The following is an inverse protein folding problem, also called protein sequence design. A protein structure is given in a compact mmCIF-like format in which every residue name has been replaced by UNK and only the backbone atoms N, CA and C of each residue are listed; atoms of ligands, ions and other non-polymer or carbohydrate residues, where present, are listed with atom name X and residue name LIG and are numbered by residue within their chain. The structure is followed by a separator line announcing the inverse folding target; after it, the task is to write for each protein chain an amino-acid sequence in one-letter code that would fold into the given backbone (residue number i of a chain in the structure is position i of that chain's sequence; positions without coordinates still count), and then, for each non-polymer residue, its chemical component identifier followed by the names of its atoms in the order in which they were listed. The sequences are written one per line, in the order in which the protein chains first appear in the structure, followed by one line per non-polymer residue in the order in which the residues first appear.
data_IF_042576465429
#
_entry.id   IF_042576465429
#
_cell.length_a   1.000
_cell.length_b   1.000
_cell.length_c   1.000
_cell.angle_alpha   90.00
_cell.angle_beta   90.00
_cell.angle_gamma   90.00
#
_symmetry.space_group_name_H-M   'P 1'
#
loop_
_entity.id
_entity.type
_entity.pdbx_description
1 polymer ?
#
# COMPACT_ATOMS: atom_id res chain seq x y z
N UNK A 1 15.55 11.23 1.26
CA UNK A 1 14.20 11.20 1.39
C UNK A 1 13.61 10.06 0.23
N UNK A 2 12.65 9.63 1.07
CA UNK A 2 12.43 8.24 0.71
C UNK A 2 11.79 7.96 -0.26
N UNK A 3 11.96 7.64 -1.62
CA UNK A 3 11.19 7.24 -3.20
C UNK A 3 10.44 6.15 -3.13
N UNK A 4 9.43 5.96 -4.30
CA UNK A 4 9.05 4.69 -4.70
C UNK A 4 9.98 3.81 -5.63
N UNK A 5 9.93 2.88 -5.53
CA UNK A 5 10.90 2.04 -5.80
C UNK A 5 10.01 1.15 -7.11
N UNK A 6 10.64 0.87 -8.44
CA UNK A 6 10.46 0.20 -9.92
C UNK A 6 10.97 -1.27 -9.29
N UNK A 7 10.40 -2.23 -10.27
CA UNK A 7 10.78 -3.41 -10.32
C UNK A 7 12.18 -3.39 -10.74
N UNK A 8 12.32 -2.88 -11.50
CA UNK A 8 13.68 -2.62 -12.68
C UNK A 8 15.03 -1.95 -11.43
N UNK A 9 14.31 -0.93 -10.78
CA UNK A 9 15.32 -0.04 -9.97
C UNK A 9 16.10 -1.47 -8.94
N UNK A 10 15.24 -2.32 -8.17
CA UNK A 10 15.01 -2.88 -6.90
C UNK A 10 16.06 -4.23 -7.04
N UNK A 11 15.62 -4.56 -9.00
CA UNK A 11 16.44 -5.61 -9.05
C UNK A 11 18.18 -5.42 -9.44
N UNK A 12 18.13 -3.84 -10.05
CA UNK A 12 19.57 -3.35 -9.94
C UNK A 12 20.47 -2.83 -8.85
N UNK A 13 19.54 -2.72 -7.71
CA UNK A 13 20.23 -2.55 -6.40
C UNK A 13 21.12 -3.85 -5.47
N UNK A 14 20.10 -4.76 -6.12
CA UNK A 14 20.98 -5.99 -5.65
C UNK A 14 21.91 -6.42 -5.99
N UNK A 15 23.11 -6.71 -5.35
CA UNK A 15 24.33 -6.83 -5.60
C UNK A 15 24.84 -8.56 -5.10
N UNK A 16 25.00 -9.11 -5.75
CA UNK A 16 25.74 -10.65 -5.16
C UNK A 16 26.50 -9.98 -4.49
N UNK A 17 27.88 -11.44 -3.74
CA UNK A 17 28.75 -11.45 -3.51
C UNK A 17 29.29 -11.07 -4.14
N UNK A 18 29.42 -12.07 -5.52
CA UNK A 18 30.66 -11.88 -6.31
C UNK A 18 30.59 -10.73 -7.38
N UNK A 19 29.14 -9.72 -7.20
CA UNK A 19 29.52 -8.31 -8.08
C UNK A 19 30.34 -7.72 -6.88
N UNK A 20 30.09 -7.51 -5.41
CA UNK A 20 30.99 -6.81 -4.81
C UNK A 20 32.72 -7.03 -4.70
N UNK A 21 33.07 -7.70 -4.87
CA UNK A 21 34.12 -8.71 -4.69
C UNK A 21 35.00 -8.20 -6.35
N UNK A 22 34.02 -8.32 -7.17
CA UNK A 22 34.64 -8.31 -8.98
C UNK A 22 35.36 -6.44 -8.63
N UNK A 23 34.29 -5.75 -7.69
CA UNK A 23 34.90 -4.53 -7.86
C UNK A 23 36.60 -4.46 -6.93
N UNK A 24 37.21 -5.07 -6.09
CA UNK A 24 38.48 -5.26 -5.96
C UNK A 24 37.99 -4.77 -4.36
N UNK A 25 37.50 -5.66 -3.63
CA UNK A 25 37.00 -5.18 -2.13
C UNK A 25 37.06 -6.68 -1.61
N UNK A 26 38.36 -6.85 -0.55
CA UNK A 26 38.09 -8.19 -0.12
C UNK A 26 36.70 -8.76 0.91
N UNK A 27 36.71 -10.06 1.25
CA UNK A 27 36.07 -10.40 2.02
C UNK A 27 35.80 -9.90 3.52
N UNK A 28 36.67 -9.66 3.85
CA UNK A 28 37.75 -9.09 5.52
C UNK A 28 36.66 -7.50 5.24
N UNK A 29 36.79 -6.84 3.93
CA UNK A 29 36.89 -5.44 4.08
C UNK A 29 34.95 -5.38 3.55
N UNK A 30 34.24 -6.60 2.83
CA UNK A 30 32.69 -6.47 2.74
C UNK A 30 32.10 -7.00 4.09
N UNK A 31 32.90 -7.49 5.01
CA UNK A 31 32.33 -8.04 6.48
C UNK A 31 32.38 -6.68 7.07
N UNK A 32 33.47 -5.97 6.91
CA UNK A 32 33.56 -4.44 7.22
C UNK A 32 32.66 -3.55 6.85
N UNK A 33 32.34 -3.80 5.19
CA UNK A 33 31.16 -2.61 5.17
C UNK A 33 29.88 -3.16 5.65
N UNK A 34 29.27 -4.42 5.94
CA UNK A 34 28.35 -4.44 6.85
C UNK A 34 28.27 -4.42 7.78
N UNK A 35 29.24 -4.71 8.63
CA UNK A 35 29.01 -4.18 10.19
C UNK A 35 29.00 -2.66 10.36
N UNK A 36 29.57 -1.95 9.55
CA UNK A 36 29.39 -0.13 9.49
C UNK A 36 28.43 -0.07 8.87
N UNK A 37 27.80 -0.57 7.95
CA UNK A 37 26.46 -0.23 7.71
C UNK A 37 26.32 0.04 6.03
N UNK A 38 27.37 0.35 5.97
CA UNK A 38 28.09 0.78 4.10
C UNK A 38 27.20 -0.08 3.05
N UNK A 39 27.29 -1.56 3.33
CA UNK A 39 26.52 -2.34 2.56
C UNK A 39 25.25 -3.01 3.65
N UNK A 40 24.02 -3.27 3.41
CA UNK A 40 23.09 -3.32 3.83
C UNK A 40 22.66 -5.31 2.90
N UNK A 41 23.08 -6.28 4.00
CA UNK A 41 23.09 -7.43 3.89
C UNK A 41 21.39 -7.99 3.59
N UNK A 42 21.02 -8.09 2.55
CA UNK A 42 19.19 -8.23 2.59
C UNK A 42 18.68 -9.65 2.34
N UNK A 43 19.69 -10.63 1.73
CA UNK A 43 19.59 -12.00 1.92
C UNK A 43 20.83 -12.39 1.79
N UNK A 44 20.96 -14.08 2.42
CA UNK A 44 22.27 -14.87 2.16
C UNK A 44 23.13 -14.39 0.29
N UNK A 45 23.81 -13.94 0.63
CA UNK A 45 25.08 -13.66 -0.53
C UNK A 45 24.67 -12.72 -1.03
N UNK A 46 23.57 -11.32 -1.00
CA UNK A 46 22.67 -10.39 -1.74
C UNK A 46 22.88 -9.13 -0.57
N UNK A 47 23.23 -8.56 -0.67
CA UNK A 47 23.54 -6.72 -0.75
C UNK A 47 22.99 -5.76 -1.26
N UNK A 48 23.13 -4.90 -0.74
CA UNK A 48 22.62 -3.52 -1.26
C UNK A 48 23.37 -2.22 -0.21
N UNK A 49 23.32 -1.07 -1.05
CA UNK A 49 24.40 -0.17 -0.69
C UNK A 49 23.36 0.48 0.73
N UNK A 50 24.21 0.83 2.16
CA UNK A 50 23.47 1.10 3.05
C UNK A 50 22.43 2.39 3.04
N UNK A 51 23.09 3.28 2.19
CA UNK A 51 22.35 5.00 2.07
C UNK A 51 21.14 4.33 1.69
N UNK A 52 21.01 3.94 0.14
CA UNK A 52 19.70 3.52 -0.44
C UNK A 52 19.22 2.94 0.30
N UNK A 53 19.22 1.77 1.10
CA UNK A 53 18.73 1.49 1.57
C UNK A 53 17.34 2.09 2.97
N UNK A 54 18.53 2.50 3.30
CA UNK A 54 17.35 3.89 4.52
C UNK A 54 16.78 4.45 4.26
N UNK A 55 16.79 4.83 2.55
CA UNK A 55 16.14 6.23 2.07
C UNK A 55 14.51 4.96 1.77
N UNK A 56 15.06 3.97 1.10
CA UNK A 56 13.35 2.88 0.98
C UNK A 56 12.26 3.08 1.55
N UNK A 57 11.32 3.33 1.35
CA UNK A 57 10.30 3.00 1.98
C UNK A 57 9.73 1.49 2.29
N UNK A 58 9.00 1.12 2.84
CA UNK A 58 8.97 -0.53 3.45
C UNK A 58 8.69 -1.61 2.01
N UNK A 59 7.86 -0.81 1.02
CA UNK A 59 7.41 -1.91 -0.12
C UNK A 59 8.61 -1.81 -0.83
N UNK A 60 9.36 -0.15 -0.65
CA UNK A 60 10.87 -0.94 -1.64
C UNK A 60 11.44 -2.37 -1.21
N UNK A 61 12.31 -1.83 0.48
CA UNK A 61 12.08 -2.50 1.20
C UNK A 61 12.64 -3.92 0.90
N UNK A 62 10.78 -4.44 0.70
CA UNK A 62 10.47 -5.50 0.44
C UNK A 62 10.46 -5.81 -1.20
N UNK A 63 10.45 -5.39 -1.80
CA UNK A 63 10.48 -5.43 -3.16
C UNK A 63 11.93 -6.45 -3.42
N UNK A 64 13.06 -4.91 -3.11
CA UNK A 64 14.50 -5.81 -3.11
C UNK A 64 14.78 -6.98 -2.17
N UNK A 65 14.26 -7.59 -1.14
CA UNK A 65 14.12 -8.60 -0.69
C UNK A 65 13.78 -9.82 -1.38
N UNK A 66 12.32 -9.18 -2.37
CA UNK A 66 11.93 -10.41 -3.36
C UNK A 66 12.98 -10.52 -4.71
N UNK A 67 13.29 -9.42 -5.05
CA UNK A 67 14.68 -9.51 -6.06
C UNK A 67 15.81 -10.44 -5.43
N UNK A 68 16.09 -10.18 -4.44
CA UNK A 68 17.38 -10.48 -3.89
C UNK A 68 17.18 -12.02 -3.38
N UNK A 69 16.12 -12.75 -2.93
CA UNK A 69 15.57 -14.45 -3.05
C UNK A 69 15.93 -14.64 -4.14
N UNK A 70 14.87 -13.86 -5.41
CA UNK A 70 14.78 -14.65 -6.62
C UNK A 70 16.41 -15.07 -7.27
N UNK A 71 16.92 -13.85 -7.06
CA UNK A 71 18.36 -14.06 -7.96
C UNK A 71 18.77 -15.47 -7.10
N UNK A 72 18.71 -15.30 -6.08
CA UNK A 72 19.33 -16.69 -4.78
C UNK A 72 18.85 -18.27 -5.39
N UNK A 73 17.57 -18.32 -6.30
CA UNK A 73 16.71 -18.98 -6.41
C UNK A 73 17.22 -19.91 -7.39
N UNK A 74 16.87 -21.15 -7.63
CA UNK A 74 17.43 -21.87 -8.88
C UNK A 74 15.87 -21.79 -9.35
N UNK A 75 16.16 -22.75 -10.55
CA UNK A 75 15.05 -22.86 -11.89
C UNK A 75 14.28 -21.51 -12.06
N UNK A 76 13.12 -22.02 -12.16
CA UNK A 76 11.94 -20.87 -12.10
C UNK A 76 11.26 -19.71 -10.75
N UNK A 77 12.38 -20.31 -9.70
CA UNK A 77 12.14 -19.50 -8.12
C UNK A 77 10.60 -20.14 -7.69
N UNK A 78 10.24 -19.43 -6.35
CA UNK A 78 9.52 -19.61 -5.67
C UNK A 78 8.16 -19.04 -6.20
N UNK A 79 7.09 -19.34 -5.90
CA UNK A 79 5.41 -18.77 -5.79
C UNK A 79 5.95 -17.47 -4.58
N UNK A 80 5.85 -16.41 -4.77
CA UNK A 80 5.91 -15.00 -3.63
C UNK A 80 4.38 -15.03 -3.47
N UNK A 81 4.07 -14.56 -1.90
CA UNK A 81 2.67 -14.78 -1.45
C UNK A 81 2.85 -13.76 -0.39
N UNK A 82 1.57 -12.99 0.15
CA UNK A 82 1.52 -12.53 1.04
C UNK A 82 2.09 -10.82 1.04
N UNK A 83 3.13 -10.45 2.00
CA UNK A 83 4.04 -9.28 1.96
C UNK A 83 4.43 -9.06 0.60
N UNK A 84 5.28 -10.39 0.22
CA UNK A 84 6.10 -10.58 -0.92
C UNK A 84 5.08 -10.26 -2.36
N UNK A 85 3.72 -10.98 -2.55
CA UNK A 85 3.07 -10.33 -4.00
C UNK A 85 2.92 -9.04 -3.48
N UNK A 86 2.33 -8.53 -2.65
CA UNK A 86 1.79 -7.52 -2.34
C UNK A 86 3.17 -6.39 -3.17
N UNK A 87 4.37 -6.63 -2.92
CA UNK A 87 5.29 -5.50 -3.33
C UNK A 87 5.42 -5.44 -4.51
N UNK A 88 4.90 -6.81 -5.48
CA UNK A 88 5.30 -7.45 -6.62
C UNK A 88 4.12 -6.42 -7.23
N UNK A 89 3.04 -6.65 -6.39
CA UNK A 89 1.62 -5.57 -7.25
C UNK A 89 2.10 -4.24 -7.24
N UNK A 90 2.68 -3.74 -6.28
CA UNK A 90 2.64 -2.81 -6.16
C UNK A 90 1.99 -1.84 -5.35
N UNK A 91 1.16 -2.97 -4.22
CA UNK A 91 0.19 -2.36 -3.48
C UNK A 91 0.96 -1.49 -2.09
N UNK A 92 0.49 -0.88 -1.50
CA UNK A 92 0.43 0.12 -0.15
C UNK A 92 0.65 -0.75 1.14
N UNK A 93 1.97 -0.87 1.92
CA UNK A 93 2.22 -1.49 3.18
C UNK A 93 2.24 -1.19 4.39
N UNK A 94 0.67 0.04 4.88
CA UNK A 94 0.75 0.33 6.16
C UNK A 94 1.39 -0.32 7.37
N UNK A 95 1.95 0.58 7.83
CA UNK A 95 2.52 0.29 9.51
C UNK A 95 3.82 -0.83 9.94
N UNK A 96 3.92 -1.34 11.03
CA UNK A 96 5.51 -1.95 10.75
C UNK A 96 5.48 -3.56 10.42
N UNK A 97 6.38 -3.78 9.28
CA UNK A 97 6.52 -4.71 8.53
C UNK A 97 7.48 -5.57 9.07
N UNK A 98 7.17 -6.79 8.99
CA UNK A 98 8.48 -7.80 8.94
C UNK A 98 9.33 -8.05 7.97
N UNK A 99 10.53 -8.19 8.46
CA UNK A 99 11.55 -7.72 6.99
C UNK A 99 11.46 -9.30 5.99
N UNK A 100 10.64 -10.52 6.25
CA UNK A 100 10.95 -11.61 6.05
C UNK A 100 10.15 -11.74 4.32
N UNK A 101 10.78 -12.26 3.91
CA UNK A 101 10.06 -12.64 2.05
C UNK A 101 9.05 -13.76 2.31
N UNK A 102 7.96 -13.71 1.50
CA UNK A 102 6.67 -14.16 2.09
C UNK A 102 6.81 -15.59 0.84
N UNK A 103 6.90 -16.78 0.52
CA UNK A 103 6.38 -17.73 -0.36
C UNK A 103 5.23 -18.83 -0.31
N UNK A 104 4.65 -18.94 -1.09
CA UNK A 104 3.78 -20.35 -0.95
C UNK A 104 4.37 -21.58 -1.66
N UNK A 105 4.30 -22.50 -0.58
CA UNK A 105 4.32 -24.15 -0.79
C UNK A 105 3.33 -24.68 -0.83
N UNK A 106 3.62 -26.20 -1.48
CA UNK A 106 1.63 -27.00 -1.14
C UNK A 106 2.52 -28.09 -0.09
N UNK A 107 3.79 -28.22 0.38
CA UNK A 107 4.16 -29.44 1.52
C UNK A 107 5.33 -28.66 2.03
N UNK A 108 5.06 -28.89 3.70
CA UNK A 108 6.64 -28.87 4.46
C UNK A 108 7.33 -29.70 4.05
N UNK A 109 7.38 -30.71 3.67
CA UNK A 109 8.14 -32.40 3.90
C UNK A 109 9.42 -32.22 3.46
N UNK A 110 9.97 -30.88 2.61
CA UNK A 110 11.26 -30.99 1.85
C UNK A 110 11.28 -29.78 2.13
N UNK A 111 10.88 -28.84 2.38
CA UNK A 111 11.61 -27.96 2.91
C UNK A 111 12.01 -27.46 3.67
N UNK A 112 13.42 -26.98 3.80
CA UNK A 112 14.23 -26.22 4.18
C UNK A 112 14.24 -24.93 4.81
N UNK A 113 14.48 -24.57 6.25
CA UNK A 113 13.97 -23.45 6.85
C UNK A 113 15.16 -22.68 6.39
N UNK A 114 14.63 -21.09 6.11
CA UNK A 114 15.93 -20.01 5.28
C UNK A 114 15.59 -18.63 5.82
N UNK A 115 16.57 -18.35 6.69
CA UNK A 115 16.42 -17.36 7.04
C UNK A 115 15.94 -15.98 6.83
N UNK A 116 14.79 -15.48 7.06
CA UNK A 116 14.44 -14.20 6.25
C UNK A 116 13.34 -14.53 5.14
N UNK A 117 13.34 -15.56 5.15
CA UNK A 117 11.93 -16.48 4.38
C UNK A 117 11.43 -17.36 5.08
N UNK A 118 9.78 -16.78 5.10
CA UNK A 118 8.59 -17.75 5.25
C UNK A 118 7.98 -18.23 4.63
N UNK A 119 8.14 -19.69 4.86
CA UNK A 119 7.35 -20.59 3.88
C UNK A 119 5.69 -21.19 4.33
N UNK A 120 4.23 -20.22 3.51
CA UNK A 120 2.91 -20.62 3.57
C UNK A 120 2.66 -21.73 2.99
N UNK A 121 2.25 -22.35 3.76
CA UNK A 121 1.75 -23.87 2.88
C UNK A 121 0.53 -23.44 2.86
N UNK A 122 -0.02 -23.56 1.51
CA UNK A 122 -0.90 -23.41 0.79
C UNK A 122 -1.98 -24.08 -0.15
N UNK A 123 -3.13 -24.26 -0.41
CA UNK A 123 -3.49 -24.72 -1.13
C UNK A 123 -3.56 -23.61 -2.10
N UNK A 124 -3.51 -23.31 -3.90
CA UNK A 124 -2.97 -22.75 -4.56
C UNK A 124 -3.38 -23.83 -6.14
N UNK A 125 -4.80 -22.82 -6.25
CA UNK A 125 -4.98 -23.28 -8.04
C UNK A 125 -4.52 -22.68 -8.60
N UNK A 126 -4.39 -22.89 -9.90
CA UNK A 126 -4.10 -22.36 -11.55
C UNK A 126 -3.83 -20.60 -11.27
N UNK A 127 -5.54 -20.28 -11.11
CA UNK A 127 -6.06 -19.23 -11.29
C UNK A 127 -5.22 -18.54 -9.76
N UNK A 128 -4.70 -18.68 -8.84
CA UNK A 128 -4.17 -18.04 -7.63
C UNK A 128 -2.59 -17.65 -8.30
N UNK A 129 -2.19 -18.84 -9.17
CA UNK A 129 -1.12 -18.01 -9.41
C UNK A 129 -0.62 -17.26 -10.71
N UNK A 130 -0.13 -16.37 -10.75
CA UNK A 130 -0.07 -15.20 -11.98
C UNK A 130 1.59 -14.83 -12.09
N UNK A 131 2.06 -14.22 -13.20
CA UNK A 131 3.50 -13.88 -13.32
C UNK A 131 3.48 -12.38 -13.14
N UNK A 132 4.42 -11.63 -12.34
CA UNK A 132 4.53 -10.04 -11.96
C UNK A 132 5.99 -9.86 -12.48
N UNK A 133 6.03 -8.68 -13.05
CA UNK A 133 7.84 -8.71 -13.37
C UNK A 133 8.59 -10.35 -13.88
N UNK A 134 8.19 -11.13 -15.11
CA UNK A 134 8.77 -12.44 -14.92
C UNK A 134 8.65 -13.33 -13.38
N UNK A 135 8.21 -12.95 -12.62
CA UNK A 135 8.05 -13.60 -11.11
C UNK A 135 6.82 -13.94 -10.78
N UNK A 136 6.60 -15.40 -10.30
CA UNK A 136 5.42 -15.98 -9.68
C UNK A 136 4.63 -15.45 -8.60
N UNK A 137 4.02 -15.23 -8.43
CA UNK A 137 3.11 -14.55 -7.09
C UNK A 137 1.57 -14.93 -7.32
N UNK A 138 1.01 -14.70 -6.13
CA UNK A 138 -0.08 -15.11 -5.95
C UNK A 138 -0.83 -13.98 -6.57
N UNK A 139 -2.34 -14.68 -7.46
CA UNK A 139 -3.20 -13.30 -8.21
C UNK A 139 -3.53 -11.98 -6.99
N UNK A 140 -3.81 -10.67 -7.59
CA UNK A 140 -4.39 -9.60 -6.59
C UNK A 140 -4.96 -9.98 -5.36
N UNK A 141 -6.05 -10.18 -6.08
CA UNK A 141 -7.58 -10.60 -4.97
C UNK A 141 -6.87 -12.08 -4.37
N UNK A 142 -6.52 -12.76 -4.14
CA UNK A 142 -5.55 -13.63 -3.27
C UNK A 142 -4.22 -13.31 -2.56
N UNK A 143 -3.47 -12.50 -2.76
CA UNK A 143 -2.74 -11.50 -2.12
C UNK A 143 -3.61 -10.72 -1.29
N UNK A 144 -4.52 -10.26 -1.12
CA UNK A 144 -5.27 -9.16 -0.59
C UNK A 144 -6.06 -10.10 0.74
N UNK A 145 -6.21 -10.83 -0.08
CA UNK A 145 -7.06 -12.10 1.15
C UNK A 145 -6.23 -12.65 2.39
N UNK A 146 -4.76 -13.48 1.79
CA UNK A 146 -4.26 -13.63 2.51
C UNK A 146 -3.53 -12.81 3.56
N UNK A 147 -3.55 -11.22 3.12
CA UNK A 147 -2.54 -10.06 4.11
C UNK A 147 -3.58 -10.11 4.80
N UNK A 148 -5.20 -9.80 4.42
CA UNK A 148 -5.89 -9.69 5.61
C UNK A 148 -6.61 -11.03 6.01
N UNK A 149 -5.80 -11.70 6.16
CA UNK A 149 -6.16 -13.20 6.90
C UNK A 149 -5.03 -13.25 8.42
N UNK A 150 -3.61 -12.59 7.83
CA UNK A 150 -2.47 -12.55 8.62
C UNK A 150 -2.05 -11.39 9.19
N UNK A 151 -2.63 -10.15 8.31
CA UNK A 151 -2.45 -8.30 9.25
C UNK A 151 -3.57 -8.01 9.79
N UNK A 152 -2.99 -6.50 10.76
CA UNK A 152 -4.56 -6.22 11.21
C UNK A 152 -5.20 -5.16 9.84
N UNK A 153 -6.32 -4.95 9.88
CA UNK A 153 -7.11 -4.18 9.49
C UNK A 153 -6.47 -2.87 8.77
N UNK A 154 -5.86 -2.10 9.37
CA UNK A 154 -5.05 -0.49 9.64
C UNK A 154 -3.58 -0.80 8.51
N UNK A 155 -3.17 -2.41 8.18
CA UNK A 155 -2.03 -2.63 7.68
C UNK A 155 -3.30 -2.78 6.42
N UNK A 156 -4.20 -3.27 6.01
CA UNK A 156 -4.33 -4.20 4.96
C UNK A 156 -5.65 -3.27 3.55
N UNK A 157 -6.35 -2.70 4.61
CA UNK A 157 -7.32 -2.09 4.05
C UNK A 157 -6.71 -0.82 2.51
N UNK A 158 -5.58 0.01 2.61
CA UNK A 158 -4.94 0.23 2.20
C UNK A 158 -4.61 -0.50 0.39
N UNK A 159 -4.30 -1.90 1.09
CA UNK A 159 -4.08 -2.93 0.02
C UNK A 159 -5.24 -3.11 -0.34
N UNK A 160 -6.17 -3.57 0.31
CA UNK A 160 -7.80 -3.74 -0.67
C UNK A 160 -8.49 -2.50 -1.50
N UNK A 161 -8.35 -1.29 -0.52
CA UNK A 161 -8.41 -0.51 -1.60
C UNK A 161 -7.56 -0.09 -2.94
N UNK A 162 -6.34 0.02 -3.13
CA UNK A 162 -5.27 0.12 -4.22
C UNK A 162 -5.51 -1.02 -4.99
N UNK A 163 -5.77 -2.48 -4.48
CA UNK A 163 -5.85 -3.41 -5.30
C UNK A 163 -7.45 -3.55 -5.91
N UNK A 164 -8.63 -3.23 -5.48
CA UNK A 164 -9.97 -3.35 -5.98
C UNK A 164 -9.75 -1.62 -6.87
N UNK A 165 -8.96 -0.40 -6.85
CA UNK A 165 -8.91 0.44 -7.55
C UNK A 165 -8.14 -0.17 -9.22
N UNK A 166 -7.48 -1.26 -8.83
CA UNK A 166 -6.46 -1.36 -10.35
C UNK A 166 -7.45 -2.20 -11.07
N UNK A 167 -8.64 -2.49 -10.71
CA UNK A 167 -9.68 -3.55 -11.70
C UNK A 167 -10.69 -2.78 -11.68
N UNK A 168 -11.33 -2.05 -10.99
CA UNK A 168 -12.44 -1.46 -10.87
C UNK A 168 -12.74 0.16 -11.21
N UNK A 169 -11.57 1.23 -11.38
CA UNK A 169 -11.64 2.33 -11.39
C UNK A 169 -10.97 2.28 -12.71
N UNK A 170 -11.73 3.35 -13.75
CA UNK A 170 -11.11 4.29 -14.60
C UNK A 170 -11.28 5.73 -14.48
N UNK A 171 -10.22 6.75 -14.87
CA UNK A 171 -10.59 7.99 -14.36
C UNK A 171 -11.03 8.23 -12.97
N UNK A 172 -12.37 8.22 -12.77
CA UNK A 172 -12.93 8.76 -11.51
C UNK A 172 -14.50 7.99 -11.94
N UNK A 173 -14.61 7.20 -12.94
CA UNK A 173 -15.43 5.81 -12.97
C UNK A 173 -15.25 5.11 -12.57
N UNK A 174 -16.60 3.99 -11.31
CA UNK A 174 -16.19 3.12 -11.12
C UNK A 174 -16.97 1.62 -12.15
N UNK A 175 -16.46 0.63 -12.37
CA UNK A 175 -16.76 -0.31 -13.04
C UNK A 175 -17.01 -1.20 -12.05
N UNK A 176 -19.01 -1.63 -11.81
CA UNK A 176 -19.57 -1.92 -10.48
C UNK A 176 -19.58 -3.70 -11.11
N UNK A 177 -19.20 -4.04 -12.25
CA UNK A 177 -19.06 -5.52 -13.13
C UNK A 177 -17.95 -5.91 -12.31
N UNK A 178 -17.02 -5.38 -12.43
CA UNK A 178 -15.56 -5.51 -11.38
C UNK A 178 -15.87 -5.54 -10.02
N UNK A 179 -16.53 -4.54 -9.54
CA UNK A 179 -16.51 -4.01 -8.01
C UNK A 179 -17.10 -5.64 -7.64
N UNK A 180 -18.64 -6.28 -8.69
CA UNK A 180 -19.30 -7.34 -7.87
C UNK A 180 -18.14 -8.48 -8.30
N UNK A 181 -17.23 -8.57 -9.37
CA UNK A 181 -16.53 -9.69 -9.78
C UNK A 181 -15.22 -9.93 -8.50
N UNK A 182 -15.12 -9.00 -8.29
CA UNK A 182 -14.03 -8.51 -7.17
C UNK A 182 -14.73 -9.36 -5.35
N UNK A 183 -15.77 -8.85 -5.11
CA UNK A 183 -16.76 -9.95 -4.06
C UNK A 183 -16.86 -11.44 -4.69
N UNK A 184 -17.29 -11.34 -5.49
CA UNK A 184 -17.40 -13.26 -5.88
C UNK A 184 -16.35 -13.48 -5.59
N UNK A 185 -15.11 -13.51 -6.01
CA UNK A 185 -13.64 -13.39 -6.31
C UNK A 185 -13.14 -14.18 -4.64
N UNK A 186 -13.38 -12.73 -3.81
CA UNK A 186 -13.30 -12.82 -2.79
C UNK A 186 -13.63 -13.93 -1.60
N UNK A 187 -15.03 -14.06 -1.65
CA UNK A 187 -15.81 -15.06 -1.38
C UNK A 187 -15.75 -16.48 -1.56
N UNK A 188 -15.12 -16.63 -2.76
CA UNK A 188 -14.70 -18.05 -3.04
C UNK A 188 -12.96 -18.29 -2.77
N UNK A 189 -12.55 -17.57 -2.48
CA UNK A 189 -11.20 -17.58 -1.53
C UNK A 189 -11.57 -17.75 -0.39
N UNK A 190 -12.21 -17.56 0.23
CA UNK A 190 -12.48 -17.19 1.90
C UNK A 190 -12.92 -18.80 1.89
N UNK A 191 -12.56 -19.43 2.14
CA UNK A 191 -13.15 -20.88 2.25
C UNK A 191 -13.56 -21.17 3.60
N UNK A 192 -14.79 -21.47 4.66
CA UNK A 192 -14.64 -22.36 6.03
C UNK A 192 -14.01 -22.92 6.66
N UNK A 193 -13.75 -22.49 7.73
CA UNK A 193 -12.67 -23.34 8.75
C UNK A 193 -11.26 -22.45 8.56
N UNK A 194 -10.98 -22.22 7.40
CA UNK A 194 -9.46 -21.25 7.69
C UNK A 194 -9.35 -20.35 8.61
N UNK A 195 -8.25 -19.90 9.12
CA UNK A 195 -8.23 -18.67 10.19
C UNK A 195 -7.80 -17.47 9.62
N UNK A 196 -8.97 -16.64 10.38
CA UNK A 196 -8.86 -15.12 9.68
C UNK A 196 -9.86 -15.02 8.18
N UNK A 197 -10.54 -15.82 7.95
CA UNK A 197 -11.49 -15.70 7.10
C UNK A 197 -12.37 -15.08 6.66
N UNK A 198 -13.07 -14.30 8.49
CA UNK A 198 -14.13 -13.25 8.21
C UNK A 198 -13.33 -11.89 8.44
N UNK A 199 -12.00 -12.04 9.23
CA UNK A 199 -11.15 -10.14 8.79
C UNK A 199 -11.40 -10.45 6.68
N UNK A 200 -10.76 -11.54 6.27
CA UNK A 200 -10.50 -11.22 4.47
C UNK A 200 -12.06 -10.86 4.35
N UNK A 201 -13.10 -11.24 4.08
CA UNK A 201 -14.59 -11.11 3.62
C UNK A 201 -14.73 -9.67 4.03
N UNK A 202 -14.36 -9.56 5.34
CA UNK A 202 -15.21 -7.90 6.17
C UNK A 202 -13.48 -6.64 4.91
N UNK A 203 -12.70 -6.99 4.88
CA UNK A 203 -11.47 -6.27 4.20
C UNK A 203 -12.06 -6.18 2.59
N UNK A 204 -12.60 -7.42 2.36
CA UNK A 204 -13.01 -7.34 0.74
C UNK A 204 -14.41 -7.09 0.67
N UNK A 205 -14.99 -6.88 1.67
CA UNK A 205 -16.52 -6.35 1.37
C UNK A 205 -16.56 -4.56 1.40
N UNK A 206 -15.85 -4.30 2.68
CA UNK A 206 -15.27 -2.99 2.65
C UNK A 206 -14.34 -1.99 2.04
N UNK A 207 -13.47 -2.89 1.12
CA UNK A 207 -12.70 -2.58 0.25
C UNK A 207 -13.26 -1.47 -0.55
N UNK A 208 -12.65 -0.05 -1.06
CA UNK A 208 -13.58 0.86 -2.16
C UNK A 208 -12.36 1.70 -3.20
N UNK A 209 -12.07 1.41 -4.09
CA UNK A 209 -11.12 1.59 -5.14
C UNK A 209 -11.30 3.33 -5.30
N UNK A 210 -11.91 4.00 -4.81
CA UNK A 210 -12.30 5.41 -4.89
C UNK A 210 -11.22 6.16 -3.83
N UNK A 211 -11.52 5.14 -3.10
CA UNK A 211 -9.65 5.75 -1.88
C UNK A 211 -8.42 6.29 -2.74
N UNK A 212 -7.65 6.78 -2.83
CA UNK A 212 -6.52 6.96 -3.99
C UNK A 212 -5.16 7.08 -2.91
N UNK A 213 -4.80 6.90 -1.54
CA UNK A 213 -3.64 7.36 -1.01
C UNK A 213 -4.21 6.34 0.31
N UNK A 214 -3.25 5.68 0.79
CA UNK A 214 -2.96 4.55 1.70
C UNK A 214 -3.67 5.31 3.02
N UNK A 215 -3.51 6.68 3.41
CA UNK A 215 -4.14 7.36 4.21
C UNK A 215 -5.70 7.82 4.46
N UNK A 216 -6.02 7.96 3.18
CA UNK A 216 -7.80 7.82 3.13
C UNK A 216 -8.04 6.30 3.34
N UNK A 217 -7.77 5.84 2.70
CA UNK A 217 -7.98 3.96 3.04
C UNK A 217 -7.93 4.47 4.93
N UNK A 218 -7.26 3.82 5.08
CA UNK A 218 -7.00 4.33 6.58
C UNK A 218 -8.05 5.55 7.73
N UNK A 219 -8.23 6.36 7.05
CA UNK A 219 -9.01 7.44 7.23
C UNK A 219 -10.42 7.08 7.38
N UNK A 220 -11.04 6.11 6.11
CA UNK A 220 -12.33 5.57 5.70
C UNK A 220 -12.28 4.60 7.40
N UNK A 221 -11.24 3.76 7.44
CA UNK A 221 -11.32 2.87 8.12
C UNK A 221 -11.59 3.61 9.87
N UNK A 222 -11.36 4.46 10.11
CA UNK A 222 -11.50 5.18 11.66
C UNK A 222 -12.68 5.52 11.05
N UNK A 223 -13.10 6.22 10.80
CA UNK A 223 -14.59 7.07 10.49
C UNK A 223 -15.90 5.86 10.55
N UNK A 224 -15.38 4.52 9.78
CA UNK A 224 -16.32 3.19 9.95
C UNK A 224 -16.56 2.62 11.42
N UNK A 225 -15.23 2.87 12.10
CA UNK A 225 -15.08 2.51 13.27
C UNK A 225 -15.99 3.85 14.82
N UNK A 226 -15.88 4.66 14.57
CA UNK A 226 -16.30 5.80 15.09
C UNK A 226 -17.95 5.52 14.18
N UNK A 227 -18.56 5.03 13.56
CA UNK A 227 -20.07 4.49 13.28
C UNK A 227 -20.50 5.88 12.21
N UNK A 228 -19.47 6.52 11.83
CA UNK A 228 -20.15 7.20 10.20
C UNK A 228 -20.15 6.34 9.41
N UNK A 229 -21.38 5.94 8.87
CA UNK A 229 -22.13 5.31 7.50
C UNK A 229 -22.42 6.12 6.60
N UNK A 230 -22.90 7.27 6.44
CA UNK A 230 -23.05 8.52 4.87
C UNK A 230 -21.55 8.89 4.53
N UNK A 231 -21.03 8.29 5.01
CA UNK A 231 -19.49 9.42 4.01
C UNK A 231 -19.90 8.78 2.47
N UNK A 232 -19.16 9.71 1.55
CA UNK A 232 -19.11 9.50 0.20
C UNK A 232 -17.39 9.70 -0.11
N UNK A 233 -17.36 9.17 -0.80
CA UNK A 233 -15.34 9.33 -1.16
C UNK A 233 -15.28 10.03 -2.60
N UNK A 234 -14.14 10.96 -3.02
CA UNK A 234 -13.67 11.51 -3.88
C UNK A 234 -15.08 12.50 -4.69
N UNK A 235 -15.93 13.33 -3.66
CA UNK A 235 -16.61 13.65 -4.28
C UNK A 235 -16.59 14.96 -5.16
N UNK A 236 -17.38 14.80 -6.79
CA UNK A 236 -17.23 15.92 -7.87
C UNK A 236 -17.74 17.01 -7.14
N UNK A 237 -16.68 18.61 -7.63
CA UNK A 237 -17.69 19.82 -7.30
C UNK A 237 -17.06 20.51 -8.41
N UNK A 238 -17.86 20.95 -9.02
CA UNK A 238 -17.89 21.57 -9.96
C UNK A 238 -17.36 23.56 -9.94
N UNK A 239 -16.07 23.95 -10.13
CA UNK A 239 -15.84 25.22 -10.24
C UNK A 239 -16.51 26.39 -10.80
N UNK A 240 -16.88 27.93 -10.40
CA UNK A 240 -17.30 28.83 -11.32
C UNK A 240 -17.07 28.97 -12.95
N UNK A 241 -15.76 28.51 -13.42
CA UNK A 241 -15.49 28.48 -14.31
C UNK A 241 -15.26 27.08 -14.82
N UNK A 242 -16.46 25.85 -14.25
CA UNK A 242 -16.79 24.95 -14.70
C UNK A 242 -15.31 23.50 -14.29
N UNK A 243 -14.34 24.10 -13.89
CA UNK A 243 -13.37 23.10 -13.12
C UNK A 243 -13.95 22.20 -12.51
N UNK A 244 -13.38 20.69 -12.68
CA UNK A 244 -14.19 19.81 -11.73
C UNK A 244 -12.74 19.56 -10.83
N UNK A 245 -13.34 19.27 -9.29
CA UNK A 245 -12.39 19.52 -8.55
C UNK A 245 -13.08 18.09 -7.47
N UNK A 246 -12.38 17.30 -6.51
CA UNK A 246 -12.79 16.06 -5.84
C UNK A 246 -12.51 16.41 -4.73
N UNK A 247 -13.17 16.17 -3.90
CA UNK A 247 -12.98 15.81 -2.27
C UNK A 247 -12.66 14.45 -1.80
N UNK A 248 -11.71 14.43 -0.87
CA UNK A 248 -11.57 13.01 -0.61
C UNK A 248 -12.83 12.43 0.25
N UNK A 249 -13.31 13.12 0.98
CA UNK A 249 -14.40 12.71 1.87
C UNK A 249 -15.29 13.94 1.86
N UNK A 250 -16.46 13.35 2.09
CA UNK A 250 -17.91 14.11 1.85
C UNK A 250 -18.90 13.80 3.90
N UNK A 251 -19.20 14.64 4.04
CA UNK A 251 -19.80 14.60 5.13
C UNK A 251 -21.99 15.49 5.24
N UNK A 252 -22.16 14.85 4.17
CA UNK A 252 -23.45 15.35 3.72
C UNK A 252 -24.16 16.26 5.22
N UNK A 253 -24.49 15.47 6.41
CA UNK A 253 -25.18 16.18 7.29
C UNK A 253 -24.71 17.15 8.20
N UNK A 254 -23.27 17.29 8.01
CA UNK A 254 -22.55 18.15 8.72
C UNK A 254 -22.50 19.10 7.40
N UNK A 255 -22.15 19.41 6.15
CA UNK A 255 -22.48 20.03 5.22
C UNK A 255 -20.84 20.13 4.94
N UNK A 256 -19.88 19.50 5.10
CA UNK A 256 -18.59 19.63 5.53
C UNK A 256 -17.78 18.11 4.09
N UNK A 257 -16.44 19.21 3.80
CA UNK A 257 -15.63 17.96 2.99
C UNK A 257 -14.53 17.88 4.27
N UNK A 258 -13.92 16.50 3.70
CA UNK A 258 -13.01 16.05 4.30
C UNK A 258 -11.60 16.17 3.29
N UNK A 259 -10.36 15.86 3.97
CA UNK A 259 -9.25 15.58 2.83
C UNK A 259 -8.29 15.38 3.67
N UNK A 260 -7.70 14.43 3.16
CA UNK A 260 -6.27 13.60 3.83
C UNK A 260 -5.10 14.50 3.72
N UNK A 261 -4.52 15.06 4.49
CA UNK A 261 -3.46 15.19 4.20
C UNK A 261 -2.07 14.85 4.57
N UNK A 262 -1.76 14.18 3.61
CA UNK A 262 -0.61 13.04 3.73
C UNK A 262 0.67 14.14 3.45
N UNK A 263 1.50 13.94 4.24
CA UNK A 263 3.46 13.81 3.99
C UNK A 263 3.71 14.06 3.31
N UNK A 264 3.24 12.89 2.39
CA UNK A 264 3.48 12.34 1.13
C UNK A 264 3.22 13.44 -0.19
N UNK A 265 2.16 13.70 -0.16
CA UNK A 265 1.56 14.76 -1.06
C UNK A 265 2.33 15.96 -1.50
N UNK A 266 3.64 16.42 -0.40
CA UNK A 266 4.66 17.57 -0.62
C UNK A 266 5.90 17.01 -1.44
N UNK A 267 5.86 15.66 -0.97
CA UNK A 267 7.24 14.93 -1.80
C UNK A 267 6.93 14.64 -3.16
N UNK A 268 5.79 14.55 -3.64
CA UNK A 268 5.24 13.76 -5.27
C UNK A 268 4.80 15.21 -5.89
N UNK A 269 4.67 16.18 -5.15
CA UNK A 269 4.82 17.43 -5.81
C UNK A 269 6.19 18.35 -6.46
N UNK A 270 7.11 17.89 -5.34
CA UNK A 270 8.49 18.29 -6.17
C UNK A 270 9.27 17.34 -7.44
N UNK A 271 8.57 16.32 -7.89
CA UNK A 271 8.09 15.52 -9.01
C UNK A 271 7.91 16.35 -10.11
N UNK A 272 6.88 16.62 -9.78
CA UNK A 272 5.72 17.84 -10.70
C UNK A 272 6.23 19.06 -10.69
N UNK A 273 6.29 18.98 -12.50
CA UNK A 273 6.91 20.62 -12.66
C UNK A 273 6.20 21.75 -12.65
N UNK A 274 5.18 21.84 -11.42
CA UNK A 274 5.37 23.09 -10.51
C UNK A 274 6.52 23.92 -10.91
N UNK A 275 6.09 25.46 -11.24
CA UNK A 275 7.29 26.66 -10.54
C UNK A 275 7.64 26.55 -9.29
N UNK A 276 7.23 26.46 -8.36
CA UNK A 276 7.54 27.13 -7.01
C UNK A 276 6.26 26.02 -5.83
N UNK A 277 7.12 25.72 -5.00
CA UNK A 277 6.07 25.31 -3.56
C UNK A 277 5.15 26.05 -3.31
N UNK A 278 5.46 27.61 -3.63
CA UNK A 278 4.50 29.07 -3.23
C UNK A 278 2.81 28.59 -4.14
N UNK A 279 3.75 28.47 -5.47
CA UNK A 279 2.78 28.05 -6.32
C UNK A 279 1.54 27.10 -6.08
N UNK A 280 2.44 26.61 -5.87
CA UNK A 280 1.29 24.51 -5.53
C UNK A 280 0.30 24.85 -4.09
N UNK A 281 0.65 25.69 -3.05
CA UNK A 281 -0.04 26.34 -1.85
C UNK A 281 -0.81 27.48 -2.67
N UNK A 282 -0.13 28.36 -3.01
CA UNK A 282 -1.84 29.00 -3.91
C UNK A 282 -2.91 28.57 -4.50
N UNK A 283 -2.06 27.36 -5.51
CA UNK A 283 -3.19 26.74 -6.12
C UNK A 283 -4.13 25.95 -5.58
N UNK A 284 -3.82 25.73 -4.46
CA UNK A 284 -4.46 24.80 -3.40
C UNK A 284 -5.39 25.70 -2.92
N UNK A 285 -5.32 27.10 -2.26
CA UNK A 285 -6.07 27.57 -1.73
C UNK A 285 -7.22 28.19 -2.41
N UNK A 286 -6.57 28.43 -3.77
CA UNK A 286 -7.83 28.69 -4.31
C UNK A 286 -8.88 27.65 -4.74
N UNK A 287 -8.14 26.70 -4.89
CA UNK A 287 -9.40 25.00 -5.19
C UNK A 287 -9.94 25.43 -3.88
N UNK A 288 -9.79 25.74 -2.43
CA UNK A 288 -10.39 25.09 -1.26
C UNK A 288 -11.62 26.25 -0.88
N UNK A 289 -10.96 28.06 -1.89
CA UNK A 289 -12.04 28.95 -1.82
C UNK A 289 -12.77 28.60 -2.96
N UNK A 290 -12.61 28.41 -3.90
CA UNK A 290 -13.70 28.01 -4.92
C UNK A 290 -14.73 26.66 -4.37
N UNK A 291 -14.30 25.47 -3.84
CA UNK A 291 -14.95 24.86 -3.49
C UNK A 291 -15.94 25.49 -2.56
N UNK A 292 -15.43 25.92 -1.41
CA UNK A 292 -16.12 26.53 -0.23
C UNK A 292 -17.26 27.46 -0.67
N UNK A 293 -16.81 28.56 -1.81
CA UNK A 293 -17.49 29.41 -2.38
C UNK A 293 -19.00 29.40 -3.52
N UNK A 294 -18.87 27.63 -4.29
CA UNK A 294 -19.81 27.06 -4.90
C UNK A 294 -20.66 26.24 -3.67
N UNK A 295 -20.23 25.68 -3.10
CA UNK A 295 -21.34 24.61 -2.23
C UNK A 295 -21.48 25.06 -0.77
N UNK A 296 -20.95 26.44 -0.36
CA UNK A 296 -21.14 26.49 0.84
C UNK A 296 -20.59 25.85 2.40
N UNK A 297 -19.93 24.64 1.95
CA UNK A 297 -19.67 23.51 2.54
C UNK A 297 -18.07 23.79 3.05
N UNK A 298 -17.98 23.41 4.23
CA UNK A 298 -16.50 23.63 5.04
C UNK A 298 -15.50 22.37 5.17
N UNK A 299 -14.38 22.57 4.22
CA UNK A 299 -13.11 21.89 4.67
C UNK A 299 -12.55 21.81 5.49
N UNK A 300 -12.47 20.81 6.02
CA UNK A 300 -11.84 19.86 7.51
C UNK A 300 -10.57 18.98 6.50
N UNK A 301 -9.36 19.38 7.62
CA UNK A 301 -8.16 18.76 6.88
C UNK A 301 -7.30 17.94 8.19
N UNK A 302 -6.74 16.51 7.94
CA UNK A 302 -6.03 15.96 8.83
C UNK A 302 -5.00 15.10 8.70
N UNK A 303 -4.00 14.79 8.77
CA UNK A 303 -2.80 14.45 8.63
C UNK A 303 -2.32 12.60 9.71
N UNK A 304 -1.50 12.28 9.01
CA UNK A 304 -0.94 10.66 9.30
C UNK A 304 -1.45 11.14 11.29
N UNK A 305 -1.12 11.69 12.03
CA UNK A 305 -0.81 11.82 13.43
C UNK A 305 -2.39 11.78 13.69
N UNK A 306 -3.53 12.02 12.98
CA UNK A 306 -4.86 12.21 13.73
C UNK A 306 -5.74 10.71 13.18
N UNK A 307 -4.98 9.62 12.53
CA UNK A 307 -5.53 9.01 11.84
C UNK A 307 -5.18 7.38 12.67
N UNK A 308 -4.40 7.75 13.55
CA UNK A 308 -3.51 6.34 14.23
C UNK A 308 -4.68 6.00 14.85
N UNK A 309 -5.95 6.15 15.84
CA UNK A 309 -6.99 5.91 16.30
C UNK A 309 -7.99 6.68 15.71
N UNK A 310 -9.19 5.90 15.80
CA UNK A 310 -10.68 6.27 15.95
C UNK A 310 -10.86 7.29 16.55
N UNK A 311 -10.36 7.65 17.64
CA UNK A 311 -10.62 8.81 19.13
C UNK A 311 -9.75 9.76 18.63
N UNK A 312 -8.60 9.72 17.87
CA UNK A 312 -8.21 10.64 17.57
C UNK A 312 -8.57 11.73 16.23
N UNK A 313 -8.82 10.86 15.26
CA UNK A 313 -10.02 11.52 14.10
C UNK A 313 -10.94 12.15 14.83
N UNK A 314 -11.83 10.97 15.54
CA UNK A 314 -13.13 11.54 16.19
C UNK A 314 -12.92 13.23 16.73
N UNK A 315 -11.73 13.19 17.80
CA UNK A 315 -11.39 14.72 18.37
C UNK A 315 -11.03 15.79 17.04
N UNK A 316 -10.63 15.36 16.01
CA UNK A 316 -10.32 16.45 15.41
C UNK A 316 -11.72 16.61 14.19
N UNK A 317 -12.80 15.97 14.07
CA UNK A 317 -13.97 16.53 13.31
C UNK A 317 -14.48 16.86 14.56
N UNK A 318 -14.55 16.55 15.61
CA UNK A 318 -15.33 17.35 17.13
C UNK A 318 -15.06 18.59 17.00
N UNK A 319 -13.91 18.93 17.00
CA UNK A 319 -13.70 20.15 16.90
C UNK A 319 -14.22 21.18 15.83
N UNK A 320 -14.32 21.14 14.88
CA UNK A 320 -15.07 21.15 13.58
C UNK A 320 -16.75 21.41 13.51
N UNK A 321 -17.41 20.48 14.64
CA UNK A 321 -18.35 20.19 14.86
C UNK A 321 -19.43 19.38 13.79
N UNK A 322 -18.19 17.92 13.38
CA UNK A 322 -18.28 16.88 13.16
C UNK A 322 -18.74 15.88 13.69
N UNK A 323 -19.46 15.15 13.81
CA UNK A 323 -19.77 14.01 14.85
C UNK A 323 -20.71 12.93 14.35
N UNK A 324 -20.02 11.57 14.52
CA UNK A 324 -21.17 10.07 13.86
C UNK A 324 -22.65 10.41 14.20
N UNK A 325 -23.39 9.93 13.51
CA UNK A 325 -25.02 10.17 13.56
C UNK A 325 -24.99 9.12 14.77
N UNK A 326 -25.77 9.54 16.12
CA UNK A 326 -26.25 9.07 17.21
C UNK A 326 -26.67 7.58 17.10
#
# INVERSE_FOLDING_TARGET
MSRRLSFSEAWDLVRSREDVLDTGVTERELGEAVAHGRLRRVHRGAYVDGEVWDQLWPEGKQLVRVCAVRRASLGGGPVFSHLSAAALWGLPLVGPIRDDVHTAIRSRRHSRTEAGVVRHQMALDEGDIVRRHGLRCTSLIRTVVDLARLLRPEAVVAAGDAALRMVSIDGHEVDHGEVDAWRAEVDRLCVAGLRGVRRARWIGAFADGRAQLPGESVSRLQLHRLGFRDIDLQIPVVGPDGARYFADFGFPRSQAFGEFDGEDKYRDAELRTTPTAADAVMAEKHREDEIRGVTGWRVVRWGSSHIRTPEDLGRRLAAFGIRPPG
#
